data_IF_926065373663
#
_entry.id   IF_926065373663
#
_cell.length_a   1.000
_cell.length_b   1.000
_cell.length_c   1.000
_cell.angle_alpha   90.00
_cell.angle_beta   90.00
_cell.angle_gamma   90.00
#
_symmetry.space_group_name_H-M   'P 1'
#
loop_
_entity.id
_entity.type
_entity.pdbx_description
1 polymer ?
#
# COMPACT_ATOMS: atom_id res chain seq x y z
N UNK A 1 -12.07 -49.50 56.79
CA UNK A 1 -13.76 -49.45 56.13
C UNK A 1 -14.40 -48.56 56.42
N UNK A 2 -14.71 -47.81 56.07
CA UNK A 2 -15.35 -46.96 54.59
C UNK A 2 -16.41 -46.22 56.62
N UNK A 3 -15.89 -45.09 56.59
CA UNK A 3 -16.47 -43.77 57.09
C UNK A 3 -17.15 -43.04 55.98
N UNK A 4 -18.15 -42.61 55.39
CA UNK A 4 -18.88 -41.47 54.48
C UNK A 4 -19.17 -40.66 55.68
N UNK A 5 -19.09 -38.52 55.59
CA UNK A 5 -20.05 -38.11 55.86
C UNK A 5 -19.36 -36.69 55.03
N UNK A 6 -20.57 -36.28 54.41
CA UNK A 6 -20.24 -34.72 53.48
C UNK A 6 -20.53 -33.33 54.68
N UNK A 7 -19.31 -32.32 54.22
CA UNK A 7 -20.24 -31.12 54.37
C UNK A 7 -19.10 -30.51 53.52
N UNK A 8 -20.05 -30.00 52.33
CA UNK A 8 -19.96 -28.43 51.58
C UNK A 8 -19.35 -27.23 51.83
N UNK A 9 -17.70 -26.82 51.65
CA UNK A 9 -17.61 -25.43 51.33
C UNK A 9 -17.14 -25.21 49.67
N UNK A 10 -18.44 -24.74 48.86
CA UNK A 10 -18.85 -24.13 47.76
C UNK A 10 -18.34 -22.49 48.39
N UNK A 11 -16.80 -21.94 47.51
CA UNK A 11 -16.70 -20.78 47.46
C UNK A 11 -15.16 -20.43 46.43
N UNK A 12 -15.79 -20.04 45.35
CA UNK A 12 -15.57 -18.48 45.05
C UNK A 12 -14.26 -18.28 44.31
N UNK A 13 -13.68 -19.08 43.62
CA UNK A 13 -13.07 -18.14 42.94
C UNK A 13 -13.67 -17.80 41.21
N UNK A 14 -14.18 -16.59 41.50
CA UNK A 14 -15.01 -15.68 40.27
C UNK A 14 -13.57 -15.83 39.66
N UNK A 15 -13.58 -15.97 37.78
CA UNK A 15 -12.96 -15.77 37.50
C UNK A 15 -13.09 -14.42 36.47
N UNK A 16 -11.93 -13.16 37.45
CA UNK A 16 -11.90 -12.30 37.21
C UNK A 16 -11.41 -11.98 35.95
N UNK A 17 -11.63 -12.56 34.49
CA UNK A 17 -10.28 -12.02 33.64
C UNK A 17 -11.28 -11.81 32.21
N UNK A 18 -12.22 -11.72 32.37
CA UNK A 18 -12.64 -10.78 31.23
C UNK A 18 -12.02 -9.68 31.12
N UNK A 19 -10.78 -9.70 30.73
CA UNK A 19 -9.98 -8.61 30.11
C UNK A 19 -8.67 -9.32 29.03
N UNK A 20 -9.17 -9.71 27.89
CA UNK A 20 -8.35 -10.06 26.37
C UNK A 20 -9.25 -10.43 25.54
N UNK A 21 -10.25 -9.83 25.99
CA UNK A 21 -10.72 -9.90 23.89
C UNK A 21 -10.74 -8.70 23.49
N UNK A 22 -10.51 -7.56 24.00
CA UNK A 22 -9.30 -6.23 24.04
C UNK A 22 -8.26 -6.98 23.18
N UNK A 23 -8.13 -8.28 22.01
CA UNK A 23 -7.17 -8.42 21.18
C UNK A 23 -7.25 -6.75 20.39
N UNK A 24 -6.88 -6.31 20.23
CA UNK A 24 -6.62 -4.90 19.52
C UNK A 24 -7.53 -4.76 18.84
N UNK A 25 -8.69 -4.31 18.38
CA UNK A 25 -9.59 -4.18 17.35
C UNK A 25 -8.70 -3.17 16.31
N UNK A 26 -8.07 -3.53 15.29
CA UNK A 26 -7.18 -2.78 14.71
C UNK A 26 -7.37 -1.57 14.15
N UNK A 27 -6.45 -0.73 14.10
CA UNK A 27 -7.00 0.39 13.57
C UNK A 27 -7.30 0.40 12.18
N UNK A 28 -8.34 0.61 12.12
CA UNK A 28 -9.22 0.32 10.81
C UNK A 28 -8.54 1.06 9.50
N UNK A 29 -7.69 2.10 9.71
CA UNK A 29 -6.77 2.31 8.81
C UNK A 29 -5.96 1.25 8.54
N UNK A 30 -4.80 1.16 9.61
CA UNK A 30 -4.02 -0.56 9.15
C UNK A 30 -4.40 -1.67 8.89
N UNK A 31 -6.00 -2.06 8.90
CA UNK A 31 -6.78 -3.61 8.74
C UNK A 31 -6.66 -3.09 6.66
N UNK A 32 -7.28 -1.97 6.70
CA UNK A 32 -7.53 -1.55 5.15
C UNK A 32 -6.13 -1.35 3.72
N UNK A 33 -5.00 -1.04 5.19
CA UNK A 33 -3.75 -0.94 4.39
C UNK A 33 -3.06 -2.32 4.35
N UNK A 34 -3.60 -3.37 5.40
CA UNK A 34 -3.05 -4.99 5.30
C UNK A 34 -4.06 -5.58 3.84
N UNK A 35 -5.18 -4.99 3.88
CA UNK A 35 -6.33 -5.70 2.69
C UNK A 35 -5.18 -4.90 1.16
N UNK A 36 -5.00 -3.71 1.30
CA UNK A 36 -4.46 -2.94 0.01
C UNK A 36 -2.96 -4.06 -0.07
N UNK A 37 -2.14 -3.83 0.34
CA UNK A 37 -0.97 -4.89 0.31
C UNK A 37 -1.40 -6.05 -0.14
N UNK A 38 -2.27 -7.03 0.10
CA UNK A 38 -2.62 -8.64 -0.17
C UNK A 38 -3.11 -8.28 -1.38
N UNK A 39 -3.57 -7.49 -1.84
CA UNK A 39 -4.41 -6.98 -3.51
C UNK A 39 -2.88 -6.71 -4.41
N UNK A 40 -2.29 -5.80 -4.11
CA UNK A 40 -1.04 -5.63 -4.34
C UNK A 40 -0.32 -7.37 -4.98
N UNK A 41 0.01 -7.72 -3.86
CA UNK A 41 0.56 -9.10 -3.81
C UNK A 41 -0.32 -10.27 -4.64
N UNK A 42 -1.72 -10.09 -4.71
CA UNK A 42 -1.91 -11.38 -5.14
C UNK A 42 -2.31 -10.68 -6.93
N UNK A 43 -2.28 -9.17 -6.96
CA UNK A 43 -2.71 -9.28 -8.41
C UNK A 43 -1.20 -8.87 -8.95
N UNK A 44 -0.40 -9.13 -8.05
CA UNK A 44 1.51 -8.87 -8.77
C UNK A 44 1.31 -7.25 -9.30
N UNK A 45 0.89 -6.23 -8.36
CA UNK A 45 0.98 -4.84 -8.68
C UNK A 45 2.45 -4.19 -9.46
N UNK A 46 2.90 -4.16 -10.18
CA UNK A 46 3.72 -3.49 -10.41
C UNK A 46 4.12 -2.18 -9.30
N UNK A 47 5.63 -2.18 -8.92
CA UNK A 47 5.85 -0.80 -8.59
C UNK A 47 5.43 0.04 -8.30
N UNK A 48 5.66 0.81 -9.57
CA UNK A 48 5.12 2.23 -9.57
C UNK A 48 3.53 2.29 -8.96
N UNK A 49 2.80 1.19 -9.83
CA UNK A 49 1.36 1.63 -9.91
C UNK A 49 1.11 1.16 -8.10
N UNK A 50 1.65 -0.13 -7.54
CA UNK A 50 1.43 0.38 -6.48
C UNK A 50 1.36 1.16 -5.15
N UNK A 51 2.41 1.99 -5.48
CA UNK A 51 2.58 3.05 -4.59
C UNK A 51 1.37 4.43 -4.99
N UNK A 52 1.16 4.30 -6.42
CA UNK A 52 0.49 5.29 -6.84
C UNK A 52 -1.72 4.97 -6.22
N UNK A 53 -1.33 3.48 -6.15
CA UNK A 53 -2.95 2.82 -5.68
C UNK A 53 -2.81 2.80 -4.33
N UNK A 54 -1.80 2.78 -3.51
CA UNK A 54 -1.51 3.11 -1.96
C UNK A 54 -2.07 4.78 -1.62
N UNK A 55 -1.09 5.57 -2.48
CA UNK A 55 -1.36 7.50 -2.30
C UNK A 55 -2.87 7.86 -2.12
N UNK A 56 -3.53 6.74 -3.80
CA UNK A 56 -5.19 7.06 -4.10
C UNK A 56 -6.19 6.72 -2.69
N UNK A 57 -5.65 5.46 -2.19
CA UNK A 57 -6.33 4.74 -1.01
C UNK A 57 -6.25 5.63 0.40
N UNK A 58 -5.13 5.89 1.00
CA UNK A 58 -4.35 6.73 1.96
C UNK A 58 -4.90 8.25 1.94
N UNK A 59 -4.75 8.98 0.83
CA UNK A 59 -5.65 10.06 0.10
C UNK A 59 -7.05 10.36 0.22
N UNK A 60 -7.75 9.05 -0.10
CA UNK A 60 -8.99 9.15 -0.01
C UNK A 60 -9.35 8.85 1.50
N UNK A 61 -8.77 8.21 2.69
CA UNK A 61 -8.69 8.19 3.78
C UNK A 61 -8.37 9.13 4.77
N UNK A 62 -7.60 9.71 4.37
CA UNK A 62 -7.38 10.84 5.06
C UNK A 62 -7.73 11.99 5.19
N UNK A 63 -8.47 12.59 3.67
CA UNK A 63 -9.88 13.53 4.13
C UNK A 63 -11.06 13.41 4.21
N UNK A 64 -11.37 11.77 4.27
CA UNK A 64 -12.17 11.76 4.91
C UNK A 64 -12.86 11.01 6.34
N UNK A 65 -11.10 11.35 7.09
CA UNK A 65 -10.93 11.31 8.75
C UNK A 65 -11.07 12.72 8.89
N UNK A 66 -10.20 13.37 8.20
CA UNK A 66 -9.61 15.09 8.59
C UNK A 66 -11.26 15.65 8.46
N UNK A 67 -12.29 15.06 7.40
CA UNK A 67 -13.49 15.91 7.80
C UNK A 67 -13.91 15.95 8.76
N UNK A 68 -13.84 15.22 9.86
CA UNK A 68 -14.79 15.36 10.99
C UNK A 68 -13.81 16.23 12.20
N UNK A 69 -12.92 16.75 12.35
CA UNK A 69 -12.15 17.45 13.15
C UNK A 69 -11.26 18.88 12.58
N UNK A 70 -11.02 18.54 10.99
CA UNK A 70 -10.76 19.29 10.13
C UNK A 70 -9.36 19.91 10.90
N UNK A 71 -8.73 19.43 11.03
CA UNK A 71 -7.38 19.94 12.04
C UNK A 71 -5.97 20.09 11.51
N UNK A 72 -6.24 19.44 9.82
CA UNK A 72 -4.96 19.72 8.89
C UNK A 72 -5.62 19.82 7.53
N UNK A 73 -4.94 20.44 6.85
CA UNK A 73 -5.36 20.32 5.47
C UNK A 73 -5.73 19.29 4.67
N UNK A 74 -6.73 19.39 3.68
CA UNK A 74 -7.11 18.17 3.05
C UNK A 74 -6.48 18.12 1.86
N UNK A 75 -6.11 16.83 1.65
CA UNK A 75 -5.53 16.70 0.68
C UNK A 75 -6.00 17.36 -0.61
N UNK A 76 -7.53 17.04 -1.45
CA UNK A 76 -7.95 17.49 -1.82
C UNK A 76 -9.55 17.68 -1.60
N UNK A 77 -10.23 17.11 -0.71
CA UNK A 77 -11.67 16.74 -0.37
C UNK A 77 -12.34 17.67 1.14
N UNK A 78 -12.10 19.30 0.98
CA UNK A 78 -12.78 19.54 2.32
C UNK A 78 -14.39 19.62 2.16
N UNK A 79 -14.44 19.02 3.50
CA UNK A 79 -16.38 18.78 3.07
C UNK A 79 -16.08 18.72 4.89
N UNK A 80 -17.88 18.57 5.58
CA UNK A 80 -17.82 18.47 6.55
C UNK A 80 -18.45 16.68 6.57
N UNK A 81 -18.33 16.01 7.95
CA UNK A 81 -18.57 14.75 8.04
C UNK A 81 -20.18 15.18 8.25
N UNK A 82 -20.80 14.38 8.45
CA UNK A 82 -22.69 13.88 8.73
C UNK A 82 -22.34 14.09 10.07
N UNK A 83 -23.70 14.54 10.67
CA UNK A 83 -23.32 14.57 12.52
C UNK A 83 -24.01 13.14 12.68
N UNK A 84 -22.95 12.76 13.80
CA UNK A 84 -22.98 11.49 14.56
C UNK A 84 -22.70 10.18 13.83
N UNK A 85 -22.05 11.14 12.50
CA UNK A 85 -21.50 9.38 11.89
C UNK A 85 -20.37 9.23 12.77
N UNK A 86 -19.69 7.89 12.17
CA UNK A 86 -18.53 7.14 12.36
C UNK A 86 -17.65 7.51 11.48
N UNK A 87 -16.20 7.96 12.45
CA UNK A 87 -15.15 8.25 11.25
C UNK A 87 -14.60 6.89 11.14
N UNK A 88 -14.67 6.00 11.95
CA UNK A 88 -14.52 4.30 11.55
C UNK A 88 -14.79 4.18 10.13
N UNK A 89 -16.51 4.00 10.10
CA UNK A 89 -16.95 3.74 9.23
C UNK A 89 -16.53 4.13 8.18
N UNK A 90 -16.12 6.04 7.98
CA UNK A 90 -15.80 6.98 6.92
C UNK A 90 -14.35 6.02 6.19
N UNK A 91 -13.96 5.82 7.33
CA UNK A 91 -11.94 5.19 6.97
C UNK A 91 -12.51 4.11 5.75
N UNK A 92 -13.28 3.11 6.26
CA UNK A 92 -13.51 1.91 5.99
C UNK A 92 -14.62 2.06 4.56
N UNK A 93 -15.25 2.85 4.67
CA UNK A 93 -15.95 3.46 3.50
C UNK A 93 -15.23 3.82 2.31
N UNK A 94 -14.10 4.91 2.48
CA UNK A 94 -13.19 5.48 1.87
C UNK A 94 -12.23 4.61 0.88
N UNK A 95 -11.83 3.73 2.15
CA UNK A 95 -11.10 2.70 1.28
C UNK A 95 -11.51 1.33 0.43
N UNK A 96 -12.03 1.14 0.95
CA UNK A 96 -13.35 0.07 0.01
C UNK A 96 -13.77 1.01 -1.34
N UNK A 97 -14.06 2.19 -1.32
CA UNK A 97 -14.45 2.53 -3.21
C UNK A 97 -13.39 2.76 -3.55
N UNK A 98 -12.09 3.19 -2.96
CA UNK A 98 -10.38 2.58 -3.53
C UNK A 98 -10.44 1.93 -4.39
N UNK A 99 -10.13 0.65 -3.35
CA UNK A 99 -9.91 -0.31 -3.33
C UNK A 99 -10.62 -1.36 -4.80
N UNK A 100 -11.68 -1.07 -4.64
CA UNK A 100 -12.80 -1.70 -5.50
C UNK A 100 -13.05 -1.02 -7.42
N UNK A 101 -12.29 0.20 -7.25
CA UNK A 101 -11.76 1.03 -8.90
C UNK A 101 -10.74 0.32 -9.21
N UNK A 102 -10.21 0.59 -7.89
CA UNK A 102 -8.44 -0.10 -8.56
C UNK A 102 -8.03 -1.41 -8.63
N UNK A 103 -8.94 -2.30 -7.99
CA UNK A 103 -8.40 -3.63 -8.28
C UNK A 103 -10.17 -4.45 -8.56
N UNK A 104 -10.54 -3.85 -9.47
CA UNK A 104 -12.50 -4.26 -9.98
C UNK A 104 -12.68 -6.20 -9.31
N UNK A 105 -11.56 -6.98 -9.85
CA UNK A 105 -11.78 -8.25 -9.86
C UNK A 105 -11.83 -8.84 -8.30
N UNK A 106 -11.48 -8.14 -7.50
CA UNK A 106 -11.34 -8.05 -6.38
C UNK A 106 -12.88 -7.26 -5.39
N UNK A 107 -13.45 -6.83 -5.99
CA UNK A 107 -14.65 -6.23 -5.46
C UNK A 107 -15.40 -6.91 -4.39
N UNK A 108 -15.60 -8.51 -4.39
CA UNK A 108 -16.24 -8.76 -3.42
C UNK A 108 -15.86 -9.58 -2.22
N UNK A 109 -14.34 -9.39 -1.93
CA UNK A 109 -13.38 -9.54 -1.53
C UNK A 109 -13.43 -8.29 -0.37
N UNK A 110 -13.80 -7.13 -1.20
CA UNK A 110 -13.70 -5.72 -0.10
C UNK A 110 -15.19 -5.67 -0.08
N UNK A 111 -16.08 -6.07 -0.43
CA UNK A 111 -17.50 -6.04 0.12
C UNK A 111 -17.92 -6.65 1.30
N UNK A 112 -16.93 -7.75 1.41
CA UNK A 112 -17.46 -8.83 2.27
C UNK A 112 -16.24 -8.22 3.56
N UNK A 113 -15.36 -7.39 3.50
CA UNK A 113 -14.26 -6.82 4.19
C UNK A 113 -14.46 -5.81 4.52
N UNK A 114 -15.86 -4.48 4.20
CA UNK A 114 -16.60 -3.48 4.35
C UNK A 114 -17.73 -3.92 5.09
N UNK A 115 -18.20 -5.07 5.07
CA UNK A 115 -19.98 -5.49 5.73
C UNK A 115 -18.98 -6.05 7.15
N UNK A 116 -18.14 -6.62 7.59
CA UNK A 116 -17.15 -6.74 8.60
C UNK A 116 -16.97 -5.48 9.50
N UNK A 117 -16.00 -4.46 8.81
CA UNK A 117 -15.77 -3.58 9.35
C UNK A 117 -17.05 -2.94 9.95
N UNK A 118 -17.83 -2.92 9.42
CA UNK A 118 -19.47 -2.02 9.71
C UNK A 118 -20.20 -2.81 10.92
N UNK A 119 -19.66 -3.97 11.24
CA UNK A 119 -20.40 -5.41 11.94
C UNK A 119 -20.44 -4.68 13.67
N UNK A 120 -19.60 -3.96 13.65
CA UNK A 120 -19.59 -3.30 15.70
C UNK A 120 -20.38 -2.12 15.29
N UNK A 121 -20.28 -1.22 14.58
CA UNK A 121 -20.54 -0.02 14.54
C UNK A 121 -22.43 0.06 14.34
N UNK A 122 -22.78 0.57 15.65
CA UNK A 122 -24.43 0.77 16.18
C UNK A 122 -25.05 1.24 14.54
N UNK A 123 -26.08 0.67 14.44
CA UNK A 123 -27.25 0.87 13.45
C UNK A 123 -27.63 2.39 13.13
N UNK A 124 -28.39 3.30 12.34
CA UNK A 124 -28.45 4.79 12.83
C UNK A 124 -27.11 5.48 11.82
N UNK A 125 -27.61 6.53 12.14
CA UNK A 125 -26.56 7.88 11.96
C UNK A 125 -24.97 7.75 11.50
N UNK A 126 -24.46 6.40 13.07
CA UNK A 126 -23.47 6.24 12.93
C UNK A 126 -22.82 5.83 11.08
N UNK A 127 -23.55 4.50 10.73
CA UNK A 127 -23.19 3.63 9.14
C UNK A 127 -23.30 4.95 8.15
N UNK A 128 -23.88 5.76 8.74
CA UNK A 128 -23.39 7.12 7.34
C UNK A 128 -22.11 7.25 7.25
N UNK A 129 -21.41 7.44 8.30
CA UNK A 129 -19.84 7.92 7.64
C UNK A 129 -19.38 6.97 6.49
N UNK A 130 -19.40 5.38 6.19
CA UNK A 130 -19.49 4.80 5.10
C UNK A 130 -19.45 5.12 3.60
N UNK A 131 -21.07 6.10 4.00
CA UNK A 131 -21.21 6.51 3.05
C UNK A 131 -20.66 7.95 2.34
N UNK A 132 -20.59 8.40 3.20
CA UNK A 132 -19.46 9.87 3.30
C UNK A 132 -17.98 9.60 3.06
N UNK A 133 -17.46 8.00 3.62
CA UNK A 133 -16.23 8.15 2.89
C UNK A 133 -16.05 7.61 1.70
N UNK A 134 -16.91 7.06 0.95
CA UNK A 134 -17.36 6.18 -0.59
C UNK A 134 -17.32 7.70 -1.23
N UNK A 135 -17.98 8.74 -0.53
CA UNK A 135 -18.17 9.82 -1.38
C UNK A 135 -16.95 11.25 -1.62
N UNK A 136 -15.88 10.41 -0.10
CA UNK A 136 -14.61 11.66 -0.50
C UNK A 136 -13.28 10.47 -1.79
N UNK A 137 -13.92 9.02 -1.68
CA UNK A 137 -12.89 8.27 -2.35
C UNK A 137 -13.44 8.76 -3.94
N UNK A 138 -14.53 8.69 -4.22
CA UNK A 138 -14.44 8.81 -5.75
C UNK A 138 -14.25 10.02 -6.23
N UNK A 139 -14.23 11.09 -5.56
CA UNK A 139 -13.70 12.56 -5.70
C UNK A 139 -12.06 12.32 -6.08
N UNK A 140 -11.44 11.84 -4.98
CA UNK A 140 -9.94 11.33 -5.16
C UNK A 140 -9.84 10.99 -6.72
N UNK A 141 -10.82 9.47 -6.60
CA UNK A 141 -10.36 8.58 -8.03
C UNK A 141 -11.21 9.44 -9.40
N UNK A 142 -11.69 10.21 -9.08
CA UNK A 142 -12.47 11.21 -10.39
C UNK A 142 -10.75 12.21 -10.73
N UNK A 143 -10.32 12.98 -9.82
CA UNK A 143 -9.16 13.36 -9.63
C UNK A 143 -7.84 13.35 -10.16
N UNK A 144 -7.54 11.55 -9.90
CA UNK A 144 -6.60 10.59 -10.63
C UNK A 144 -7.03 10.03 -11.39
N UNK A 145 -7.87 9.63 -12.16
CA UNK A 145 -8.82 9.40 -13.38
C UNK A 145 -7.68 9.24 -14.43
N UNK A 146 -7.05 10.43 -15.05
CA UNK A 146 -6.80 10.88 -16.08
C UNK A 146 -5.03 11.48 -15.61
N UNK A 147 -4.57 10.95 -14.65
CA UNK A 147 -3.18 11.27 -14.28
C UNK A 147 -1.84 11.04 -14.88
N UNK A 148 -2.29 10.53 -15.76
CA UNK A 148 -0.96 9.83 -17.06
C UNK A 148 -0.30 8.34 -16.63
N UNK A 149 -1.21 7.39 -15.46
CA UNK A 149 -0.79 6.33 -15.12
C UNK A 149 -1.05 5.16 -15.96
N UNK A 150 -2.00 5.59 -17.20
CA UNK A 150 -2.84 4.63 -18.27
C UNK A 150 -2.22 5.12 -19.46
N UNK A 151 -1.35 6.22 -19.46
CA UNK A 151 -0.69 6.53 -21.18
C UNK A 151 -0.01 5.02 -21.33
N UNK A 152 -0.45 5.39 -22.76
CA UNK A 152 0.37 4.21 -23.57
C UNK A 152 1.77 4.83 -24.59
N UNK A 153 2.61 4.44 -23.80
CA UNK A 153 3.78 5.30 -24.32
C UNK A 153 5.15 3.99 -25.14
N UNK A 154 4.78 4.01 -26.37
CA UNK A 154 6.20 2.74 -27.22
C UNK A 154 7.69 3.08 -26.57
N UNK A 155 7.80 1.87 -26.24
CA UNK A 155 9.75 2.36 -25.99
C UNK A 155 10.13 1.10 -26.66
N UNK A 156 11.26 1.65 -27.63
CA UNK A 156 11.78 0.74 -28.35
C UNK A 156 13.69 0.73 -27.63
N UNK A 157 14.17 -0.50 -27.33
CA UNK A 157 15.32 -0.94 -26.73
C UNK A 157 15.77 -0.10 -27.65
N UNK A 158 17.34 -0.10 -27.39
CA UNK A 158 18.35 0.42 -28.36
C UNK A 158 19.76 -0.51 -28.63
N UNK A 159 20.55 -0.19 -29.26
CA UNK A 159 22.04 -1.60 -29.41
C UNK A 159 23.04 -0.39 -29.16
N UNK A 160 22.80 0.56 -29.02
CA UNK A 160 24.32 1.42 -28.74
C UNK A 160 24.72 1.42 -27.13
N UNK A 161 26.26 1.87 -26.48
CA UNK A 161 26.71 1.61 -25.43
C UNK A 161 25.15 2.71 -24.37
N UNK A 162 24.83 2.11 -23.43
CA UNK A 162 24.47 3.03 -22.34
C UNK A 162 22.91 2.88 -22.65
N UNK A 163 22.65 2.56 -23.86
CA UNK A 163 20.62 2.07 -24.24
C UNK A 163 20.10 0.86 -23.44
N UNK A 164 19.27 1.49 -22.34
CA UNK A 164 18.71 0.45 -22.09
C UNK A 164 18.25 -1.29 -23.06
N UNK A 165 18.35 -2.41 -22.58
CA UNK A 165 18.32 -3.41 -23.08
C UNK A 165 17.37 -4.70 -22.08
N UNK A 166 16.24 -5.40 -22.48
CA UNK A 166 15.79 -6.97 -21.85
C UNK A 166 17.12 -7.47 -21.36
N UNK A 167 16.53 -7.80 -20.13
CA UNK A 167 17.40 -9.36 -19.60
C UNK A 167 17.18 -9.97 -19.00
N UNK A 168 18.31 -11.49 -19.61
CA UNK A 168 17.44 -12.73 -18.96
C UNK A 168 17.31 -12.59 -17.35
N UNK A 169 16.11 -13.77 -17.44
CA UNK A 169 15.83 -15.01 -18.09
C UNK A 169 14.82 -14.41 -19.21
N UNK A 170 13.74 -13.79 -18.36
CA UNK A 170 12.60 -13.52 -19.02
C UNK A 170 12.44 -12.36 -20.38
N UNK A 171 13.78 -11.50 -20.72
CA UNK A 171 13.52 -10.52 -21.85
C UNK A 171 12.10 -9.96 -21.81
N UNK A 172 12.40 -9.02 -20.71
CA UNK A 172 10.94 -8.22 -20.66
C UNK A 172 10.62 -7.10 -21.07
N UNK A 173 9.64 -6.17 -21.73
CA UNK A 173 10.11 -4.75 -22.14
C UNK A 173 10.66 -4.42 -21.11
N UNK A 174 10.45 -2.63 -21.40
CA UNK A 174 11.04 -1.20 -20.36
C UNK A 174 9.27 -1.46 -19.57
N UNK A 175 9.53 -1.58 -18.16
CA UNK A 175 8.30 -1.16 -17.38
C UNK A 175 7.70 0.06 -17.35
N UNK A 176 6.49 0.50 -17.49
CA UNK A 176 5.81 1.59 -16.95
C UNK A 176 6.84 2.85 -17.99
N UNK A 177 7.07 2.82 -19.93
CA UNK A 177 7.99 4.04 -19.97
C UNK A 177 6.98 5.32 -20.03
N UNK A 178 5.91 5.18 -20.02
CA UNK A 178 4.68 6.71 -19.69
C UNK A 178 4.96 7.52 -18.31
N UNK A 179 5.66 6.45 -16.94
CA UNK A 179 5.38 7.30 -15.87
C UNK A 179 6.02 8.54 -15.76
N UNK A 180 6.68 9.00 -16.22
CA UNK A 180 7.58 10.37 -16.01
C UNK A 180 6.32 11.32 -16.67
N UNK A 181 5.28 11.07 -16.73
CA UNK A 181 3.88 11.80 -17.58
C UNK A 181 3.29 11.82 -16.52
N UNK A 182 2.89 10.72 -15.40
CA UNK A 182 1.79 10.64 -14.37
C UNK A 182 2.31 12.13 -13.47
N UNK A 183 0.79 12.44 -13.36
CA UNK A 183 0.96 14.24 -12.50
C UNK A 183 1.05 13.29 -10.97
N UNK A 184 2.33 14.07 -10.29
CA UNK A 184 2.70 14.10 -8.78
C UNK A 184 1.43 14.14 -8.08
N UNK A 185 1.49 13.14 -7.05
CA UNK A 185 0.83 13.70 -5.41
C UNK A 185 1.09 15.05 -5.10
N UNK A 186 2.25 15.54 -4.72
CA UNK A 186 3.19 16.19 -3.75
C UNK A 186 3.96 17.30 -4.50
N UNK A 187 4.71 16.50 -5.35
CA UNK A 187 5.56 17.50 -6.12
C UNK A 187 5.39 18.35 -7.38
N UNK A 188 5.88 19.32 -7.90
CA UNK A 188 5.27 20.40 -8.77
C UNK A 188 5.36 19.61 -10.29
N UNK A 189 6.19 19.02 -10.15
CA UNK A 189 6.71 18.37 -11.85
C UNK A 189 7.70 16.59 -11.17
N UNK A 190 7.43 16.15 -12.38
CA UNK A 190 8.16 14.58 -12.29
C UNK A 190 9.59 14.57 -12.07
N UNK A 191 10.40 16.16 -12.70
CA UNK A 191 11.50 16.33 -12.97
C UNK A 191 12.00 16.92 -11.76
N UNK A 192 11.16 17.32 -11.05
CA UNK A 192 11.81 18.43 -9.96
C UNK A 192 12.70 18.08 -9.10
N UNK A 193 13.28 16.53 -8.96
CA UNK A 193 14.23 16.22 -8.26
C UNK A 193 15.47 15.17 -9.45
N UNK A 194 15.06 15.42 -10.16
CA UNK A 194 16.14 15.06 -11.78
C UNK A 194 17.76 15.35 -11.39
N UNK A 195 18.38 13.91 -10.96
CA UNK A 195 19.88 13.95 -11.04
C UNK A 195 20.59 14.82 -12.32
N UNK A 196 21.99 15.00 -12.27
CA UNK A 196 23.28 14.97 -13.25
C UNK A 196 22.52 13.52 -14.15
N UNK A 197 22.82 13.48 -15.51
CA UNK A 197 23.18 12.11 -15.69
C UNK A 197 24.30 11.22 -15.38
N UNK A 198 24.03 10.00 -15.55
CA UNK A 198 25.09 8.85 -15.31
C UNK A 198 26.68 9.45 -16.36
N UNK A 199 27.30 8.66 -16.00
CA UNK A 199 29.08 9.02 -16.08
C UNK A 199 28.85 8.58 -17.73
N UNK A 200 29.40 9.26 -18.68
CA UNK A 200 29.98 8.64 -19.90
C UNK A 200 30.20 7.21 -20.18
N UNK A 201 29.45 5.93 -21.08
CA UNK A 201 29.97 4.86 -20.75
C UNK A 201 31.98 4.72 -21.36
N UNK A 202 32.11 5.10 -21.60
CA UNK A 202 33.66 5.61 -22.49
C UNK A 202 34.89 5.71 -21.27
N UNK A 203 34.04 6.84 -20.10
CA UNK A 203 34.80 6.83 -19.16
C UNK A 203 35.30 5.93 -18.14
N UNK A 204 36.69 6.81 -17.16
CA UNK A 204 36.96 5.30 -16.27
C UNK A 204 35.98 5.72 -15.15
N UNK A 205 35.30 6.28 -14.90
CA UNK A 205 34.17 6.49 -13.89
C UNK A 205 33.14 5.82 -13.97
N UNK A 206 32.79 5.32 -15.46
CA UNK A 206 32.19 4.13 -15.78
C UNK A 206 32.58 3.11 -15.54
N UNK A 207 33.43 2.43 -16.03
CA UNK A 207 34.51 1.61 -15.99
C UNK A 207 34.78 1.23 -14.62
N UNK A 208 35.07 1.75 -13.64
CA UNK A 208 35.32 1.59 -12.35
C UNK A 208 33.82 1.16 -11.51
N UNK A 209 32.66 1.63 -11.57
CA UNK A 209 31.44 1.32 -11.13
C UNK A 209 31.08 0.26 -11.73
N UNK A 210 31.26 0.09 -13.38
CA UNK A 210 30.90 -1.40 -13.77
C UNK A 210 31.94 -2.14 -13.21
N UNK A 211 33.29 -2.14 -12.75
CA UNK A 211 34.18 -2.97 -12.52
C UNK A 211 33.39 -3.43 -10.46
N UNK A 212 33.68 -2.46 -10.18
CA UNK A 212 32.76 -2.65 -8.58
C UNK A 212 31.71 -3.84 -8.84
N UNK A 213 30.37 -2.96 -9.65
CA UNK A 213 28.90 -3.94 -9.93
C UNK A 213 29.39 -5.64 -10.19
N UNK A 214 30.26 -6.10 -11.08
CA UNK A 214 30.62 -6.99 -11.67
C UNK A 214 31.44 -8.22 -10.63
N UNK A 215 32.26 -7.59 -9.70
CA UNK A 215 32.63 -8.27 -8.37
C UNK A 215 31.83 -8.18 -7.60
N UNK A 216 31.35 -6.91 -7.38
CA UNK A 216 30.35 -7.32 -5.76
C UNK A 216 28.63 -8.25 -6.36
N UNK A 217 28.48 -7.96 -7.48
CA UNK A 217 27.20 -8.32 -7.62
C UNK A 217 27.22 -9.98 -8.13
N UNK A 218 28.53 -10.81 -8.40
CA UNK A 218 27.99 -11.72 -9.04
C UNK A 218 27.77 -12.55 -8.21
N UNK A 219 26.78 -13.74 -8.80
CA UNK A 219 26.58 -14.79 -8.02
C UNK A 219 27.83 -15.50 -6.76
N UNK A 220 28.60 -15.80 -7.18
CA UNK A 220 29.58 -16.10 -6.34
C UNK A 220 30.64 -15.30 -6.68
N UNK A 221 30.54 -13.66 -5.93
CA UNK A 221 31.50 -13.07 -5.71
C UNK A 221 32.40 -13.31 -4.40
N UNK A 222 33.72 -13.64 -4.66
CA UNK A 222 34.75 -14.01 -3.77
C UNK A 222 35.06 -12.37 -2.65
N UNK A 223 34.31 -11.67 -3.04
CA UNK A 223 34.32 -10.15 -2.38
C UNK A 223 33.25 -9.67 -1.56
N UNK A 224 32.29 -9.83 -2.14
CA UNK A 224 30.89 -9.82 -0.89
C UNK A 224 31.01 -10.82 -0.09
N UNK A 225 30.69 -9.69 1.59
CA UNK A 225 30.19 -10.51 2.32
C UNK A 225 28.76 -11.01 2.69
N UNK A 226 29.07 -12.29 3.34
CA UNK A 226 27.75 -12.92 3.61
C UNK A 226 26.30 -11.58 4.15
N UNK A 227 26.80 -10.47 4.78
CA UNK A 227 25.98 -9.94 5.86
C UNK A 227 25.47 -8.53 4.22
N UNK A 228 26.42 -8.44 3.37
CA UNK A 228 26.00 -8.09 2.08
C UNK A 228 24.62 -8.33 1.21
N UNK A 229 25.17 -9.73 1.25
CA UNK A 229 23.90 -10.93 0.45
C UNK A 229 22.86 -11.04 1.22
N UNK A 230 23.03 -10.87 2.79
CA UNK A 230 21.63 -11.06 3.42
C UNK A 230 20.80 -9.45 3.44
N UNK A 231 21.86 -8.74 3.06
CA UNK A 231 21.12 -6.74 2.56
C UNK A 231 20.90 -7.22 1.71
N UNK A 232 21.01 -7.83 0.55
CA UNK A 232 20.56 -7.60 -1.18
C UNK A 232 19.64 -8.39 -1.02
N UNK A 233 19.06 -9.30 -0.73
CA UNK A 233 18.25 -10.50 -0.48
C UNK A 233 17.21 -9.90 0.34
N UNK A 234 17.41 -8.74 1.48
CA UNK A 234 15.85 -8.85 2.63
C UNK A 234 15.55 -7.58 1.87
N UNK A 235 16.50 -6.29 0.87
CA UNK A 235 15.64 -5.58 0.01
C UNK A 235 15.01 -6.29 -1.40
N UNK A 236 15.39 -7.31 -1.71
CA UNK A 236 15.59 -7.65 -3.19
C UNK A 236 13.71 -8.03 -2.91
N UNK A 237 12.89 -7.16 -3.34
CA UNK A 237 11.06 -7.35 -3.64
C UNK A 237 11.06 -7.43 -5.33
N UNK A 238 10.80 -8.65 -5.72
CA UNK A 238 10.51 -8.53 -7.27
C UNK A 238 8.99 -8.94 -7.33
N UNK A 239 8.32 -9.29 -8.55
CA UNK A 239 6.93 -9.41 -9.11
C UNK A 239 6.81 -10.39 -8.07
N UNK A 240 5.67 -10.71 -7.15
CA UNK A 240 5.04 -11.32 -5.84
C UNK A 240 5.60 -11.39 -4.73
N UNK A 241 6.20 -10.05 -4.04
CA UNK A 241 6.24 -9.90 -3.02
C UNK A 241 5.37 -8.45 -2.72
N UNK A 242 5.83 -7.52 -1.41
CA UNK A 242 5.30 -6.11 -1.89
C UNK A 242 6.85 -5.36 -2.49
N UNK A 243 6.20 -5.20 -3.89
CA UNK A 243 7.40 -4.63 -3.99
C UNK A 243 7.98 -3.21 -3.16
N UNK A 244 9.18 -2.87 -3.44
CA UNK A 244 9.42 -1.40 -2.57
C UNK A 244 8.32 -0.24 -3.58
N UNK A 245 7.81 0.20 -2.63
CA UNK A 245 6.55 0.89 -3.36
C UNK A 245 6.97 2.74 -3.57
#
# INVERSE_FOLDING_TARGET
MIARLCVRYTLACLLLAVASSAAIADDMVIHWNRIHLDAIRADKTPPPMAARNLAIMHTAIYDAVNSFDQTHRPYLVWANAPNKSSVVAAAAGAAHTALVELYPARAAIFDAELDDSLTEIPRGPAKSGAQFGRAVARKILKARRNDGADRVVAYTPGTAPGEWRPTPPAFAPALLPQWPFVTPFAMFAGSQFRPAGPPAADSDAYTASFDEVAVMGSVNSPLRTAEQTEIALFWADGAGSEPPP
#
